data_IF_130765811861
#
_entry.id   IF_130765811861
#
_cell.length_a   1.000
_cell.length_b   1.000
_cell.length_c   1.000
_cell.angle_alpha   90.00
_cell.angle_beta   90.00
_cell.angle_gamma   90.00
#
_symmetry.space_group_name_H-M   'P 1'
#
loop_
_entity.id
_entity.type
_entity.pdbx_description
1 polymer ?
#
# COMPACT_ATOMS: atom_id res chain seq x y z
N UNK A 1 -28.14 32.71 20.11
CA UNK A 1 -27.03 32.92 21.60
C UNK A 1 -27.79 31.70 22.52
N UNK A 2 -26.54 31.00 22.85
CA UNK A 2 -24.75 31.63 23.16
C UNK A 2 -24.16 30.51 22.34
N UNK A 3 -22.75 30.91 21.27
CA UNK A 3 -21.64 31.18 21.98
C UNK A 3 -21.08 30.32 22.57
N UNK A 4 -20.18 29.40 21.23
CA UNK A 4 -19.43 28.09 21.90
C UNK A 4 -18.76 28.25 20.26
N UNK A 5 -17.07 28.82 20.66
CA UNK A 5 -16.25 29.13 19.46
C UNK A 5 -15.74 27.98 19.02
N UNK A 6 -16.32 27.36 17.84
CA UNK A 6 -16.06 25.68 17.61
C UNK A 6 -14.84 25.44 17.32
N UNK A 7 -13.26 25.78 17.23
CA UNK A 7 -12.07 25.74 17.52
C UNK A 7 -11.61 24.65 17.98
N UNK A 8 -11.95 24.81 19.62
CA UNK A 8 -11.11 24.06 20.48
C UNK A 8 -11.45 22.66 20.54
N UNK A 9 -12.78 22.47 20.62
CA UNK A 9 -13.43 20.77 20.48
C UNK A 9 -13.17 19.95 19.76
N UNK A 10 -13.02 20.60 18.45
CA UNK A 10 -12.84 19.23 17.79
C UNK A 10 -11.52 18.80 17.42
N UNK A 11 -10.36 19.84 17.91
CA UNK A 11 -9.16 19.57 17.92
C UNK A 11 -8.66 18.69 19.14
N UNK A 12 -9.35 18.44 19.91
CA UNK A 12 -8.93 17.63 20.92
C UNK A 12 -9.70 16.28 20.52
N UNK A 13 -11.08 16.03 19.47
CA UNK A 13 -12.15 14.65 19.51
C UNK A 13 -10.30 14.15 18.19
N UNK A 14 -10.16 15.03 17.31
CA UNK A 14 -8.65 14.29 15.91
C UNK A 14 -7.38 13.79 16.78
N UNK A 15 -7.36 14.22 17.59
CA UNK A 15 -6.13 13.14 18.41
C UNK A 15 -6.72 12.54 18.81
N UNK A 16 -7.60 12.34 20.01
CA UNK A 16 -7.91 10.97 20.60
C UNK A 16 -8.40 10.12 19.16
N UNK A 17 -9.34 10.34 18.76
CA UNK A 17 -9.39 9.27 17.76
C UNK A 17 -8.23 8.72 16.90
N UNK A 18 -7.31 9.44 16.68
CA UNK A 18 -5.93 9.51 15.32
C UNK A 18 -5.26 8.28 16.64
N UNK A 19 -5.09 8.75 17.99
CA UNK A 19 -4.62 7.71 18.90
C UNK A 19 -5.33 6.17 19.22
N UNK A 20 -6.45 6.53 18.92
CA UNK A 20 -7.19 5.30 19.30
C UNK A 20 -6.98 4.62 18.00
N UNK A 21 -6.61 4.80 16.54
CA UNK A 21 -6.69 3.95 15.64
C UNK A 21 -5.21 3.73 15.63
N UNK A 22 -4.20 4.43 15.85
CA UNK A 22 -3.02 3.96 16.22
C UNK A 22 -2.71 2.93 17.32
N UNK A 23 -3.65 2.75 17.98
CA UNK A 23 -3.26 1.92 19.47
C UNK A 23 -4.07 0.71 19.20
N UNK A 24 -5.23 0.77 18.42
CA UNK A 24 -5.91 -0.69 17.61
C UNK A 24 -4.73 -1.14 16.39
N UNK A 25 -3.84 -0.80 16.20
CA UNK A 25 -3.02 -1.16 14.87
C UNK A 25 -2.13 -2.13 15.87
N UNK A 26 -1.52 -1.34 16.58
CA UNK A 26 -0.26 -1.88 17.57
C UNK A 26 -0.48 -2.67 18.34
N UNK A 27 -1.83 -2.56 18.97
CA UNK A 27 -2.31 -3.87 20.21
C UNK A 27 -3.28 -5.08 19.81
N UNK A 28 -3.98 -4.68 18.85
CA UNK A 28 -4.90 -5.63 18.23
C UNK A 28 -4.56 -6.14 16.64
N UNK A 29 -3.58 -5.88 16.44
CA UNK A 29 -3.21 -6.29 14.85
C UNK A 29 -4.00 -5.38 13.86
N UNK A 30 -5.18 -4.57 13.55
CA UNK A 30 -5.89 -4.43 12.96
C UNK A 30 -5.20 -3.41 11.74
N UNK A 31 -5.28 -3.65 10.54
CA UNK A 31 -5.21 -2.73 9.51
C UNK A 31 -5.63 -1.13 10.26
N UNK A 32 -4.91 -0.25 9.35
CA UNK A 32 -5.19 1.23 9.04
C UNK A 32 -6.63 1.84 9.27
N UNK A 33 -6.86 1.35 7.95
CA UNK A 33 -8.14 1.67 7.34
C UNK A 33 -9.44 0.80 7.81
N UNK A 34 -9.25 -0.08 8.53
CA UNK A 34 -10.18 -0.60 9.61
C UNK A 34 -10.42 0.19 10.85
N UNK A 35 -9.40 0.30 11.22
CA UNK A 35 -9.11 1.07 12.72
C UNK A 35 -9.73 2.45 12.58
N UNK A 36 -9.55 3.36 11.51
CA UNK A 36 -10.08 4.71 10.50
C UNK A 36 -11.27 4.78 10.86
N UNK A 37 -11.88 3.83 10.05
CA UNK A 37 -13.37 3.51 9.62
C UNK A 37 -14.42 3.12 11.22
N UNK A 38 -13.61 2.87 11.89
CA UNK A 38 -14.16 2.43 14.06
C UNK A 38 -13.69 3.89 14.38
N UNK A 39 -12.52 4.23 13.79
CA UNK A 39 -12.40 6.18 15.01
C UNK A 39 -12.98 7.25 14.16
N UNK A 40 -13.42 7.19 13.04
CA UNK A 40 -14.28 7.92 12.40
C UNK A 40 -15.62 7.88 13.09
N UNK A 41 -16.39 9.01 13.85
CA UNK A 41 -17.34 9.11 14.02
C UNK A 41 -18.20 10.11 12.56
N UNK A 42 -19.32 9.77 11.95
CA UNK A 42 -20.53 10.27 11.21
C UNK A 42 -20.44 11.95 11.39
N UNK A 43 -20.37 12.12 12.83
CA UNK A 43 -20.41 13.99 13.15
C UNK A 43 -19.01 13.96 13.25
N UNK A 44 -17.89 14.24 12.70
CA UNK A 44 -16.69 14.38 12.10
C UNK A 44 -16.81 15.38 11.04
N UNK A 45 -16.71 16.52 10.90
CA UNK A 45 -16.77 17.23 9.67
C UNK A 45 -15.26 16.84 8.69
N UNK A 46 -15.72 17.13 7.55
CA UNK A 46 -15.02 16.22 6.96
C UNK A 46 -13.25 16.84 6.81
N UNK A 47 -13.23 17.95 7.10
CA UNK A 47 -12.08 18.37 7.10
C UNK A 47 -11.34 17.97 8.68
N UNK A 48 -11.72 17.72 9.65
CA UNK A 48 -11.32 16.98 11.00
C UNK A 48 -11.02 15.11 10.47
N UNK A 49 -11.94 15.10 9.80
CA UNK A 49 -11.81 13.35 9.53
C UNK A 49 -10.61 13.22 8.41
N UNK A 50 -10.12 14.11 7.84
CA UNK A 50 -8.89 14.71 7.05
C UNK A 50 -7.42 14.58 7.95
N UNK A 51 -7.96 15.66 8.98
CA UNK A 51 -6.66 15.56 10.22
C UNK A 51 -6.47 14.79 10.82
N UNK A 52 -7.61 13.83 11.65
CA UNK A 52 -7.54 11.97 11.88
C UNK A 52 -6.84 11.23 11.04
N UNK A 53 -6.77 11.25 9.68
CA UNK A 53 -5.97 10.30 8.62
C UNK A 53 -4.73 10.67 8.90
N UNK A 54 -4.60 12.18 8.53
CA UNK A 54 -3.11 12.65 8.65
C UNK A 54 -2.30 12.23 9.56
N UNK A 55 -3.16 12.79 10.76
CA UNK A 55 -2.29 12.10 11.96
C UNK A 55 -2.02 10.87 12.50
N UNK A 56 -2.70 9.90 11.90
CA UNK A 56 -2.90 8.22 12.26
C UNK A 56 -1.83 7.55 11.28
N UNK A 57 -1.73 8.23 10.13
CA UNK A 57 -0.87 7.73 8.89
C UNK A 57 0.69 8.49 9.52
N UNK A 58 0.60 9.86 10.19
CA UNK A 58 1.76 10.33 10.33
C UNK A 58 2.27 9.55 11.75
N UNK A 59 1.63 9.44 12.56
CA UNK A 59 2.04 8.94 14.18
C UNK A 59 2.73 6.98 13.71
N UNK A 60 1.82 7.00 12.60
CA UNK A 60 2.09 5.33 12.66
C UNK A 60 4.00 5.50 11.71
N UNK A 61 3.51 6.32 10.28
CA UNK A 61 5.02 6.28 9.73
C UNK A 61 6.15 6.03 10.77
N UNK A 62 6.19 7.15 11.56
CA UNK A 62 7.00 7.83 12.76
C UNK A 62 7.53 7.17 13.79
N UNK A 63 6.76 5.84 14.22
CA UNK A 63 6.48 5.31 15.38
C UNK A 63 7.71 4.80 15.89
N UNK A 64 8.41 4.03 15.28
CA UNK A 64 9.56 3.42 16.05
C UNK A 64 10.59 4.61 16.69
N UNK A 65 10.50 5.60 15.71
CA UNK A 65 11.39 6.73 16.36
C UNK A 65 10.52 7.45 17.49
N UNK A 66 9.14 7.86 17.18
CA UNK A 66 8.27 8.09 18.41
C UNK A 66 9.10 7.56 19.71
N UNK A 67 8.81 5.94 19.22
CA UNK A 67 9.14 5.06 20.69
C UNK A 67 10.31 5.17 21.39
N UNK A 68 11.47 5.39 20.44
CA UNK A 68 12.38 5.45 20.99
C UNK A 68 12.90 7.15 21.99
N UNK A 69 12.11 8.33 21.29
CA UNK A 69 12.25 9.63 21.75
C UNK A 69 12.05 9.46 22.97
N UNK A 70 10.00 8.51 22.79
CA UNK A 70 9.46 8.36 24.24
C UNK A 70 10.09 8.00 25.46
N UNK A 71 11.05 6.69 25.50
CA UNK A 71 11.72 6.15 26.08
C UNK A 71 12.78 6.66 26.62
N UNK A 72 13.48 7.72 26.00
CA UNK A 72 14.04 8.48 26.75
C UNK A 72 13.59 10.09 27.65
N UNK A 73 12.11 10.52 27.08
CA UNK A 73 11.71 11.08 28.15
C UNK A 73 11.18 10.48 28.90
N UNK A 74 11.00 9.60 29.50
CA UNK A 74 10.20 8.94 30.55
C UNK A 74 11.16 7.71 31.22
N UNK A 75 11.42 7.90 32.80
CA UNK A 75 11.87 7.27 33.66
C UNK A 75 11.79 6.17 33.57
N UNK A 76 10.32 5.55 33.15
CA UNK A 76 9.52 4.64 33.28
C UNK A 76 9.23 4.36 32.29
N UNK A 77 9.17 2.76 31.55
CA UNK A 77 8.13 2.41 30.53
C UNK A 77 6.69 2.30 30.84
N UNK A 78 6.47 2.83 29.27
CA UNK A 78 4.35 2.60 29.83
C UNK A 78 3.90 1.22 30.54
N UNK A 79 2.92 1.14 30.48
CA UNK A 79 2.78 -0.64 31.15
C UNK A 79 1.66 -0.70 29.92
N UNK A 80 1.54 -2.50 29.63
CA UNK A 80 0.54 -2.82 28.70
C UNK A 80 -0.74 -1.88 28.67
N UNK A 81 -1.67 -1.66 30.03
CA UNK A 81 -2.62 -1.02 29.98
C UNK A 81 -2.77 0.39 29.73
N UNK A 82 -1.85 0.72 29.30
CA UNK A 82 -1.34 2.41 29.01
C UNK A 82 -1.15 2.74 27.92
N UNK A 83 -1.08 1.67 27.30
CA UNK A 83 -0.61 1.86 25.65
C UNK A 83 -1.56 2.63 24.47
N UNK A 84 -2.34 3.25 24.84
CA UNK A 84 -3.26 4.46 24.47
C UNK A 84 -2.84 6.11 24.43
N UNK A 85 -1.38 5.61 25.84
CA UNK A 85 -0.62 7.24 26.04
C UNK A 85 0.13 7.20 25.07
N UNK A 86 1.10 5.83 24.44
CA UNK A 86 1.82 5.94 23.61
C UNK A 86 1.53 6.47 22.48
N UNK A 87 0.31 5.81 22.24
CA UNK A 87 -0.32 6.29 20.66
C UNK A 87 -0.23 7.49 20.25
N UNK A 88 -0.85 8.18 22.04
CA UNK A 88 -1.14 9.67 22.02
C UNK A 88 0.23 10.13 21.99
N UNK A 89 1.51 9.94 22.87
CA UNK A 89 2.72 10.56 22.72
C UNK A 89 3.01 11.01 21.34
N UNK A 90 3.12 9.69 20.84
CA UNK A 90 3.53 9.51 19.16
C UNK A 90 2.57 10.34 18.37
N UNK A 91 1.04 10.50 18.57
CA UNK A 91 0.66 11.64 17.48
C UNK A 91 1.11 12.92 18.10
N UNK A 92 1.35 13.34 19.23
CA UNK A 92 2.00 14.46 20.13
C UNK A 92 3.27 15.30 19.29
N UNK A 93 4.07 14.26 19.63
CA UNK A 93 5.58 13.92 18.52
C UNK A 93 5.13 14.04 17.19
N UNK A 94 4.37 13.23 16.26
CA UNK A 94 4.34 13.79 14.74
C UNK A 94 3.95 15.32 14.69
N UNK A 95 3.15 15.88 15.52
CA UNK A 95 2.46 17.07 15.22
C UNK A 95 3.83 17.72 15.78
N UNK A 96 4.55 17.94 16.28
CA UNK A 96 5.81 18.67 16.90
C UNK A 96 6.71 19.07 15.92
N UNK A 97 6.79 17.57 15.17
CA UNK A 97 8.57 17.11 14.67
C UNK A 97 7.69 17.89 12.93
N UNK A 98 6.87 17.21 12.51
CA UNK A 98 5.99 16.93 10.99
C UNK A 98 5.17 17.83 10.55
N UNK A 99 4.68 18.87 11.28
CA UNK A 99 3.63 19.40 11.31
C UNK A 99 3.90 21.23 11.24
N UNK A 100 3.36 21.68 10.40
CA UNK A 100 3.40 23.38 11.13
C UNK A 100 2.62 23.97 11.86
N UNK A 101 1.91 23.05 12.79
CA UNK A 101 0.67 23.73 13.62
C UNK A 101 1.94 24.29 14.70
N UNK A 102 1.53 25.25 15.49
CA UNK A 102 2.13 25.80 16.61
C UNK A 102 2.45 24.86 17.85
N UNK A 103 3.63 24.84 18.17
CA UNK A 103 4.00 23.65 19.16
C UNK A 103 2.68 23.30 20.48
N UNK A 104 2.55 24.81 20.94
CA UNK A 104 1.76 25.23 21.82
C UNK A 104 0.10 24.37 21.53
N UNK A 105 -0.25 24.87 20.51
CA UNK A 105 -1.72 24.40 20.25
C UNK A 105 -1.37 22.80 20.31
N UNK A 106 -0.84 22.24 19.25
CA UNK A 106 -0.43 20.51 19.29
C UNK A 106 -0.48 20.05 20.94
N UNK A 107 0.41 20.73 21.40
CA UNK A 107 0.86 20.07 22.86
C UNK A 107 -0.62 20.35 23.94
N UNK A 108 -1.43 21.74 23.57
CA UNK A 108 -2.38 21.61 24.73
C UNK A 108 -3.51 20.93 23.88
N UNK A 109 -4.11 20.62 22.80
CA UNK A 109 -5.02 19.62 21.93
C UNK A 109 -4.59 18.46 22.03
N UNK A 110 -3.23 18.04 22.13
CA UNK A 110 -2.75 16.48 22.62
C UNK A 110 -3.05 16.58 24.14
N UNK A 111 -2.95 16.89 24.80
CA UNK A 111 -3.04 16.94 26.35
C UNK A 111 -4.76 17.28 26.87
N UNK A 112 -5.85 17.27 26.42
CA UNK A 112 -6.79 17.64 26.70
C UNK A 112 -7.60 16.10 26.04
N UNK A 113 -6.95 15.63 24.98
CA UNK A 113 -7.46 14.73 24.57
C UNK A 113 -7.29 13.27 25.43
N UNK A 114 -6.66 13.15 26.48
CA UNK A 114 -6.31 12.57 27.81
C UNK A 114 -8.23 11.70 28.00
N UNK A 115 -8.57 13.20 27.91
CA UNK A 115 -10.23 12.96 28.92
C UNK A 115 -11.15 12.21 27.99
N UNK A 116 -10.66 12.24 26.32
CA UNK A 116 -11.40 11.84 25.73
C UNK A 116 -11.17 10.17 25.60
N UNK A 117 -10.04 9.79 25.50
CA UNK A 117 -9.73 8.46 26.10
C UNK A 117 -9.57 8.31 27.09
N UNK A 118 -10.35 8.57 28.66
CA UNK A 118 -10.67 8.11 29.73
C UNK A 118 -9.23 7.71 30.48
N UNK A 119 -8.69 8.87 30.13
CA UNK A 119 -7.25 8.77 30.89
C UNK A 119 -6.83 10.54 31.83
N UNK A 120 -8.06 10.46 32.00
CA UNK A 120 -7.82 12.44 32.84
C UNK A 120 -6.47 12.52 33.56
N UNK A 121 -5.98 11.81 34.27
CA UNK A 121 -4.64 11.73 35.27
C UNK A 121 -3.56 11.18 34.47
N UNK A 122 -3.60 11.31 33.17
CA UNK A 122 -2.53 11.24 32.49
C UNK A 122 -1.96 12.45 31.93
N UNK A 123 -2.82 13.80 32.00
CA UNK A 123 -2.78 14.75 31.45
C UNK A 123 -1.62 15.33 31.84
N UNK A 124 -1.24 15.68 33.01
CA UNK A 124 -0.01 15.99 33.85
C UNK A 124 1.24 15.38 33.17
N UNK A 125 1.47 14.26 32.80
CA UNK A 125 2.37 13.33 32.22
C UNK A 125 2.67 13.45 30.67
N UNK A 126 1.66 13.52 29.82
CA UNK A 126 1.53 13.56 28.60
C UNK A 126 2.35 15.60 28.55
N UNK A 127 1.27 16.62 29.05
CA UNK A 127 2.09 17.77 29.28
C UNK A 127 3.53 18.12 29.53
N UNK A 128 3.83 17.08 30.41
CA UNK A 128 5.45 17.39 30.82
C UNK A 128 6.11 16.63 30.08
N UNK A 129 5.92 15.40 29.15
CA UNK A 129 6.89 14.95 28.03
C UNK A 129 6.73 15.48 26.87
N UNK A 130 5.88 16.28 26.41
CA UNK A 130 5.88 17.04 25.42
C UNK A 130 6.35 18.17 25.57
N UNK A 131 6.50 18.95 26.56
CA UNK A 131 7.07 19.93 27.17
C UNK A 131 8.72 20.08 27.00
N UNK A 132 8.67 18.85 27.65
CA UNK A 132 10.47 18.19 27.68
C UNK A 132 10.76 18.09 26.82
N UNK A 133 9.88 17.35 25.58
CA UNK A 133 10.68 17.21 24.62
C UNK A 133 10.92 18.41 23.20
N UNK A 134 9.98 19.18 23.34
CA UNK A 134 10.31 20.75 22.79
C UNK A 134 11.77 21.89 23.14
N UNK A 135 11.87 21.36 24.85
CA UNK A 135 13.44 21.97 25.57
C UNK A 135 14.38 21.42 25.11
N UNK A 136 14.69 19.94 24.86
CA UNK A 136 15.64 19.30 24.63
C UNK A 136 15.44 18.32 23.37
N UNK A 137 14.63 18.72 22.19
CA UNK A 137 14.37 18.35 20.76
C UNK A 137 15.54 18.47 20.18
N UNK A 138 16.35 19.10 19.75
CA UNK A 138 17.98 18.83 18.85
C UNK A 138 18.60 18.06 19.52
N UNK A 139 18.62 17.79 20.98
CA UNK A 139 19.71 16.96 21.88
C UNK A 139 19.10 15.49 21.45
N UNK A 140 17.70 15.08 21.60
CA UNK A 140 17.25 14.43 21.76
C UNK A 140 16.92 13.48 19.83
N UNK A 141 16.97 14.38 19.04
CA UNK A 141 17.01 13.76 17.40
C UNK A 141 18.18 13.36 17.60
N UNK A 142 18.99 13.77 18.07
CA UNK A 142 20.80 13.64 17.37
C UNK A 142 20.51 12.20 18.13
N UNK A 143 20.40 12.18 19.08
CA UNK A 143 20.75 10.74 20.04
C UNK A 143 19.92 9.72 19.30
N UNK A 144 18.50 9.70 19.36
CA UNK A 144 18.19 8.88 18.30
C UNK A 144 18.16 8.74 17.22
N UNK A 145 18.60 9.43 15.97
CA UNK A 145 19.08 9.12 14.95
C UNK A 145 20.31 8.50 14.59
N UNK A 146 21.40 8.12 15.22
CA UNK A 146 21.82 7.47 15.75
C UNK A 146 22.04 6.32 15.56
N UNK A 147 20.78 6.06 15.86
CA UNK A 147 20.70 4.50 15.69
C UNK A 147 19.66 3.98 14.43
N UNK A 148 19.48 2.71 13.74
CA UNK A 148 18.90 2.51 12.46
C UNK A 148 17.67 2.62 12.80
N UNK A 149 16.94 2.04 13.47
CA UNK A 149 16.00 1.94 14.30
C UNK A 149 15.20 3.95 14.28
N UNK A 150 15.87 4.25 14.84
CA UNK A 150 15.41 6.00 14.47
C UNK A 150 15.90 6.54 13.80
N UNK A 151 16.70 6.34 12.71
CA UNK A 151 17.06 7.18 11.11
C UNK A 151 15.94 6.98 10.38
N UNK A 152 15.30 4.84 10.23
CA UNK A 152 14.88 4.62 9.52
C UNK A 152 13.51 4.49 9.73
N UNK A 153 13.19 4.78 11.17
CA UNK A 153 11.57 4.79 11.65
C UNK A 153 11.24 2.82 11.35
N UNK A 154 11.99 2.03 10.82
CA UNK A 154 11.57 0.58 11.05
C UNK A 154 11.63 0.12 12.18
N UNK A 155 10.98 -1.25 12.15
CA UNK A 155 11.07 -2.61 13.23
C UNK A 155 13.17 -2.57 12.56
N UNK A 156 13.90 -3.12 13.56
CA UNK A 156 14.81 -3.76 13.48
C UNK A 156 15.57 -4.71 12.82
N UNK A 157 14.64 -6.16 12.92
CA UNK A 157 14.56 -6.83 11.97
C UNK A 157 14.24 -6.94 10.55
N UNK A 158 13.60 -5.77 9.83
CA UNK A 158 13.18 -5.01 8.51
C UNK A 158 14.54 -4.84 8.14
N UNK A 159 14.82 -3.31 8.87
CA UNK A 159 16.30 -2.83 8.36
C UNK A 159 17.48 -3.93 7.99
N UNK A 160 17.66 -5.30 8.76
CA UNK A 160 18.53 -6.36 8.68
C UNK A 160 18.03 -7.10 7.26
N UNK A 161 16.82 -7.10 7.01
CA UNK A 161 16.35 -7.58 6.13
C UNK A 161 16.20 -7.09 4.86
N UNK A 162 16.26 -6.00 4.80
CA UNK A 162 16.20 -5.62 3.37
C UNK A 162 17.90 -5.14 2.96
N UNK A 163 18.29 -4.68 4.00
CA UNK A 163 20.12 -4.76 3.90
C UNK A 163 20.97 -5.91 3.36
N UNK A 164 19.98 -6.78 4.14
CA UNK A 164 20.68 -8.66 3.33
C UNK A 164 20.12 -8.83 1.81
N UNK A 165 18.80 -8.33 1.75
CA UNK A 165 18.29 -8.10 0.17
C UNK A 165 19.33 -7.49 -0.80
N UNK A 166 19.44 -6.45 -0.59
CA UNK A 166 19.66 -5.16 -1.49
C UNK A 166 20.82 -4.57 -1.31
N UNK A 167 21.84 -4.66 0.28
CA UNK A 167 22.45 -4.11 0.36
C UNK A 167 22.66 -2.60 0.75
N UNK A 168 23.46 -1.59 -0.40
CA UNK A 168 23.34 -0.06 -0.65
C UNK A 168 22.15 0.74 -0.92
N UNK A 169 21.27 -0.45 -1.59
CA UNK A 169 19.76 0.20 -2.30
C UNK A 169 18.76 0.22 -1.13
N UNK A 170 19.32 -0.63 0.22
CA UNK A 170 18.17 -0.61 1.41
C UNK A 170 18.00 0.88 1.99
N UNK A 171 19.09 1.41 1.97
CA UNK A 171 18.66 3.10 2.94
C UNK A 171 17.63 3.45 1.80
N UNK A 172 17.94 3.43 0.24
CA UNK A 172 16.94 4.03 -0.59
C UNK A 172 15.08 3.44 -0.11
N UNK A 173 14.91 2.15 0.15
CA UNK A 173 13.93 1.28 0.34
C UNK A 173 13.49 2.16 1.50
N UNK A 174 13.64 1.94 2.94
CA UNK A 174 14.07 2.59 4.02
C UNK A 174 13.32 4.18 3.99
N UNK A 175 14.09 4.76 3.25
CA UNK A 175 14.06 6.58 3.40
C UNK A 175 12.69 6.47 2.65
N UNK A 176 12.33 5.85 1.30
CA UNK A 176 10.88 6.37 0.37
C UNK A 176 9.90 5.60 1.29
N UNK A 177 9.87 4.45 2.03
CA UNK A 177 8.69 4.64 3.07
C UNK A 177 8.07 5.31 4.16
N UNK A 178 9.32 6.37 4.00
CA UNK A 178 8.85 7.80 5.46
C UNK A 178 8.30 9.03 4.70
N UNK A 179 8.00 8.72 3.07
CA UNK A 179 7.55 9.91 2.63
C UNK A 179 6.46 9.62 2.03
N UNK A 180 5.28 10.96 2.00
CA UNK A 180 3.76 10.63 1.92
C UNK A 180 3.82 10.13 -0.15
N UNK A 181 2.70 8.70 0.04
CA UNK A 181 2.98 8.09 -1.09
C UNK A 181 2.29 9.52 -2.44
N UNK A 182 3.03 9.30 -3.69
CA UNK A 182 2.30 9.93 -4.72
C UNK A 182 0.84 9.61 -5.03
N UNK A 183 0.32 10.49 -5.89
CA UNK A 183 -1.05 9.94 -6.55
C UNK A 183 -1.08 10.03 -7.86
N UNK A 184 -1.00 8.05 -7.85
CA UNK A 184 -0.56 7.69 -9.22
C UNK A 184 -2.30 7.70 -9.91
N UNK A 185 -2.37 7.75 -11.06
CA UNK A 185 -3.39 7.46 -11.83
C UNK A 185 -3.48 6.78 -13.28
N UNK A 186 -4.40 5.85 -13.24
CA UNK A 186 -4.56 5.31 -14.64
C UNK A 186 -5.42 5.61 -15.44
N UNK A 187 -5.12 6.30 -16.70
CA UNK A 187 -6.16 6.21 -17.42
C UNK A 187 -6.55 5.43 -18.80
N UNK A 188 -7.62 5.48 -18.76
CA UNK A 188 -8.16 4.74 -19.51
C UNK A 188 -7.63 4.90 -21.10
N UNK A 189 -7.27 4.29 -21.92
CA UNK A 189 -6.71 4.55 -23.40
C UNK A 189 -7.58 4.45 -24.11
N UNK A 190 -8.83 3.49 -23.76
CA UNK A 190 -9.88 3.34 -25.23
C UNK A 190 -11.12 4.30 -25.31
N UNK A 191 -10.65 5.58 -24.06
CA UNK A 191 -11.69 6.14 -23.41
C UNK A 191 -10.53 7.85 -23.73
N UNK A 192 -9.40 7.85 -23.51
CA UNK A 192 -9.54 9.10 -23.37
C UNK A 192 -7.53 8.83 -23.88
N UNK A 193 -7.06 10.25 -24.86
CA UNK A 193 -5.71 10.48 -25.07
C UNK A 193 -5.14 10.83 -23.36
N UNK A 194 -4.30 10.12 -23.00
CA UNK A 194 -3.03 10.51 -22.30
C UNK A 194 -2.38 11.82 -21.61
N UNK A 195 -2.23 12.38 -22.99
CA UNK A 195 -1.33 13.57 -23.14
C UNK A 195 -2.49 14.87 -23.33
N UNK A 196 -4.01 14.66 -24.14
CA UNK A 196 -4.89 15.87 -24.01
C UNK A 196 -5.13 15.41 -22.53
N UNK A 197 -5.62 14.37 -21.88
CA UNK A 197 -6.01 14.82 -20.52
C UNK A 197 -4.73 15.34 -19.56
N UNK A 198 -3.91 15.21 -19.82
CA UNK A 198 -2.96 16.41 -18.65
C UNK A 198 -2.81 17.36 -19.23
N UNK A 199 -2.95 17.95 -20.20
CA UNK A 199 -2.89 18.88 -20.94
C UNK A 199 -4.16 19.71 -20.36
N UNK A 200 -5.25 18.88 -20.29
CA UNK A 200 -6.57 19.94 -20.06
C UNK A 200 -6.46 19.45 -18.31
N UNK A 201 -5.94 18.82 -17.32
CA UNK A 201 -6.31 19.04 -15.89
C UNK A 201 -5.54 20.37 -15.32
N UNK A 202 -3.81 20.79 -16.35
CA UNK A 202 -3.50 21.85 -16.42
C UNK A 202 -3.71 22.78 -16.88
N UNK A 203 -4.84 23.43 -17.80
CA UNK A 203 -5.14 24.31 -18.24
C UNK A 203 -6.35 24.45 -18.15
N UNK A 204 -6.94 23.76 -17.79
CA UNK A 204 -9.01 24.16 -17.66
C UNK A 204 -9.00 23.54 -15.57
N UNK A 205 -8.04 22.87 -14.84
CA UNK A 205 -8.58 22.52 -13.69
C UNK A 205 -6.62 23.34 -12.90
N UNK A 206 -5.96 23.71 -13.29
CA UNK A 206 -4.96 24.01 -12.78
C UNK A 206 -4.08 23.02 -11.46
N UNK A 207 -4.54 21.65 -12.72
CA UNK A 207 -3.98 20.30 -11.75
C UNK A 207 -2.59 20.18 -12.51
N UNK A 208 -1.73 20.03 -11.87
CA UNK A 208 0.14 19.45 -12.70
C UNK A 208 0.18 18.38 -12.20
N UNK A 209 0.26 17.29 -13.44
CA UNK A 209 0.64 16.07 -13.37
C UNK A 209 1.52 15.74 -14.11
N UNK A 210 2.08 14.57 -13.90
CA UNK A 210 3.62 14.31 -14.92
C UNK A 210 3.59 12.24 -15.65
N UNK A 211 4.14 12.57 -16.47
CA UNK A 211 3.72 11.42 -17.20
C UNK A 211 4.97 10.43 -16.92
N UNK A 212 5.26 8.97 -16.54
CA UNK A 212 6.12 8.06 -16.72
C UNK A 212 6.16 7.50 -18.35
N UNK A 213 6.97 7.39 -18.75
CA UNK A 213 7.08 6.87 -20.13
C UNK A 213 6.97 5.89 -20.45
N UNK A 214 7.28 4.79 -19.58
CA UNK A 214 7.45 3.46 -19.59
C UNK A 214 6.33 2.78 -19.22
N UNK A 215 5.50 3.54 -18.82
CA UNK A 215 3.73 3.40 -18.47
C UNK A 215 2.96 4.25 -19.13
N UNK A 216 2.52 3.98 -20.33
CA UNK A 216 1.97 5.29 -21.15
C UNK A 216 0.24 5.60 -20.26
N UNK A 217 -0.17 4.61 -19.82
CA UNK A 217 -1.52 5.06 -19.12
C UNK A 217 -0.82 5.76 -18.41
N UNK A 218 0.25 5.87 -17.03
CA UNK A 218 0.17 6.41 -15.82
C UNK A 218 0.65 7.89 -15.87
N UNK A 219 -0.04 8.63 -15.10
CA UNK A 219 0.38 9.94 -14.85
C UNK A 219 0.45 9.98 -13.15
N UNK A 220 1.17 10.62 -12.61
CA UNK A 220 1.38 10.94 -10.88
C UNK A 220 1.14 12.44 -11.05
N UNK A 221 0.15 13.04 -9.86
CA UNK A 221 -0.25 14.54 -9.62
C UNK A 221 1.12 14.70 -9.19
N UNK A 222 1.39 16.38 -8.94
CA UNK A 222 1.82 17.05 -8.13
C UNK A 222 1.30 17.11 -6.65
N UNK A 223 -0.10 17.40 -6.77
CA UNK A 223 -0.61 17.18 -5.26
C UNK A 223 -1.79 16.14 -5.28
N UNK A 224 -2.00 15.19 -4.68
CA UNK A 224 -2.88 14.28 -4.17
C UNK A 224 -4.33 15.50 -4.48
N UNK A 225 -5.36 14.55 -4.81
CA UNK A 225 -6.50 14.99 -4.89
C UNK A 225 -7.69 13.50 -4.55
N UNK A 226 -8.90 14.53 -3.63
CA UNK A 226 -9.91 13.54 -3.28
C UNK A 226 -10.71 13.08 -4.64
N UNK A 227 -11.07 11.17 -4.98
CA UNK A 227 -11.61 10.57 -6.14
C UNK A 227 -12.90 11.55 -6.92
N UNK A 228 -13.45 12.39 -5.56
CA UNK A 228 -14.32 13.14 -6.11
C UNK A 228 -14.01 14.74 -7.10
N UNK A 229 -12.86 14.78 -6.85
CA UNK A 229 -12.47 16.19 -7.27
C UNK A 229 -11.41 15.86 -8.51
N UNK A 230 -11.39 14.28 -9.21
CA UNK A 230 -10.67 14.07 -10.24
C UNK A 230 -11.58 14.05 -11.98
N UNK A 231 -11.54 15.14 -12.27
CA UNK A 231 -12.16 14.86 -13.56
C UNK A 231 -11.97 13.44 -14.13
N UNK A 232 -13.46 13.00 -15.05
CA UNK A 232 -13.85 11.85 -15.16
C UNK A 232 -13.42 10.49 -14.59
N UNK A 233 -13.14 10.99 -12.94
CA UNK A 233 -13.30 9.31 -12.33
C UNK A 233 -15.01 9.12 -12.13
N UNK A 234 -15.76 10.09 -11.97
CA UNK A 234 -17.03 8.97 -12.10
C UNK A 234 -17.62 8.40 -13.40
N UNK A 235 -17.24 9.01 -14.45
CA UNK A 235 -17.35 8.49 -15.88
C UNK A 235 -16.32 7.64 -16.32
N UNK A 236 -15.02 7.41 -15.38
CA UNK A 236 -13.91 5.79 -15.65
C UNK A 236 -13.14 6.58 -15.97
N UNK A 237 -13.22 7.47 -16.99
CA UNK A 237 -11.78 7.78 -17.72
C UNK A 237 -10.61 7.85 -16.96
N UNK A 238 -10.61 7.64 -15.44
CA UNK A 238 -9.34 7.65 -14.80
C UNK A 238 -9.76 6.89 -13.42
N UNK A 239 -8.85 5.86 -13.20
CA UNK A 239 -8.75 5.26 -11.85
C UNK A 239 -7.75 5.48 -11.13
N UNK A 240 -7.59 5.20 -9.62
CA UNK A 240 -6.71 5.48 -8.71
C UNK A 240 -5.31 4.25 -8.81
N UNK A 241 -4.32 4.26 -8.83
CA UNK A 241 -3.67 2.87 -9.24
C UNK A 241 -2.10 3.02 -9.14
N UNK A 242 -1.10 2.88 -8.55
CA UNK A 242 0.26 3.12 -8.49
C UNK A 242 0.83 2.50 -10.04
N UNK A 243 2.07 3.14 -10.26
CA UNK A 243 2.47 3.29 -11.86
C UNK A 243 2.67 1.70 -11.80
N UNK A 244 3.52 0.94 -10.58
CA UNK A 244 3.99 -0.19 -10.37
C UNK A 244 3.24 -1.47 -11.24
N UNK A 245 1.59 -1.23 -10.25
CA UNK A 245 0.78 -1.98 -9.91
C UNK A 245 -0.05 -1.90 -11.45
N UNK A 246 0.02 -0.88 -12.40
CA UNK A 246 0.04 -0.98 -14.25
C UNK A 246 0.73 -1.62 -14.71
N UNK A 247 2.02 -1.56 -14.53
CA UNK A 247 3.01 -2.67 -15.54
C UNK A 247 2.31 -3.92 -15.53
N UNK A 248 1.99 -4.86 -14.56
CA UNK A 248 1.26 -5.57 -14.49
C UNK A 248 0.46 -6.51 -16.06
N UNK A 249 -0.32 -5.16 -16.37
CA UNK A 249 -1.39 -5.55 -17.21
C UNK A 249 -0.59 -5.41 -18.87
N UNK A 250 0.30 -4.36 -18.87
CA UNK A 250 1.46 -4.79 -20.37
C UNK A 250 1.86 -5.51 -20.18
N UNK A 251 2.72 -6.09 -19.14
CA UNK A 251 3.23 -7.38 -19.09
C UNK A 251 2.95 -8.68 -19.60
N UNK A 252 1.67 -8.88 -18.94
CA UNK A 252 0.71 -10.18 -19.27
C UNK A 252 0.11 -9.83 -20.93
N UNK A 253 0.62 -8.97 -21.30
CA UNK A 253 0.28 -8.99 -22.95
C UNK A 253 -1.04 -9.83 -23.37
N UNK A 254 -2.26 -9.46 -22.80
CA UNK A 254 -3.42 -10.33 -23.38
C UNK A 254 -4.00 -9.67 -24.48
N UNK A 255 -4.80 -10.22 -25.67
CA UNK A 255 -5.35 -9.86 -26.84
C UNK A 255 -6.56 -10.14 -26.69
N UNK A 256 -6.97 -9.33 -27.37
CA UNK A 256 -8.93 -9.58 -27.85
C UNK A 256 -8.90 -10.97 -27.79
N UNK A 257 -10.58 -11.35 -27.39
CA UNK A 257 -10.87 -12.83 -27.38
C UNK A 257 -9.66 -13.69 -26.99
N UNK A 258 -8.68 -13.64 -25.84
CA UNK A 258 -8.33 -14.51 -24.94
C UNK A 258 -9.35 -14.62 -24.01
N UNK A 259 -8.93 -15.68 -23.20
CA UNK A 259 -9.63 -16.56 -22.01
C UNK A 259 -8.57 -15.96 -20.65
N UNK A 260 -8.46 -14.84 -19.97
CA UNK A 260 -8.11 -14.44 -18.99
C UNK A 260 -8.15 -14.80 -17.51
N UNK A 261 -7.36 -15.05 -16.67
CA UNK A 261 -7.19 -15.67 -15.52
C UNK A 261 -6.54 -14.22 -14.38
N UNK A 262 -7.26 -13.62 -13.67
CA UNK A 262 -7.20 -12.94 -12.55
C UNK A 262 -6.90 -13.13 -11.21
N UNK A 263 -5.75 -14.21 -10.82
CA UNK A 263 -6.44 -14.68 -9.48
C UNK A 263 -5.69 -13.95 -8.28
N UNK A 264 -6.05 -13.84 -6.69
CA UNK A 264 -6.45 -12.93 -5.74
C UNK A 264 -6.62 -11.23 -6.28
N UNK A 265 -8.10 -11.58 -7.23
CA UNK A 265 -8.12 -9.99 -8.04
C UNK A 265 -8.38 -8.70 -7.29
N UNK A 266 -9.05 -8.92 -6.07
CA UNK A 266 -9.50 -7.78 -5.44
C UNK A 266 -8.36 -6.51 -4.98
N UNK A 267 -9.12 -5.22 -5.07
CA UNK A 267 -10.80 -4.89 -5.25
C UNK A 267 -10.33 -4.61 -7.06
N UNK A 268 -9.97 -5.46 -7.94
CA UNK A 268 -10.26 -5.37 -9.13
C UNK A 268 -9.42 -4.32 -9.96
N UNK A 269 -7.95 -3.30 -8.98
CA UNK A 269 -7.73 -2.39 -10.34
C UNK A 269 -6.77 -3.13 -11.42
N UNK A 270 -6.17 -4.04 -11.27
CA UNK A 270 -5.61 -4.83 -12.29
C UNK A 270 -6.47 -5.69 -13.46
N UNK A 271 -6.93 -6.48 -12.96
CA UNK A 271 -8.65 -6.37 -13.83
C UNK A 271 -9.32 -5.44 -15.01
N UNK A 272 -9.62 -4.33 -14.14
CA UNK A 272 -10.07 -3.14 -14.91
C UNK A 272 -9.05 -2.44 -15.99
N UNK A 273 -7.49 -2.86 -15.49
CA UNK A 273 -6.55 -2.17 -16.54
C UNK A 273 -6.31 -3.62 -17.95
N UNK A 274 -6.31 -5.06 -17.14
CA UNK A 274 -6.38 -5.86 -18.41
C UNK A 274 -7.74 -5.55 -19.27
N UNK A 275 -8.87 -5.82 -18.69
CA UNK A 275 -10.02 -5.51 -19.75
C UNK A 275 -9.75 -4.01 -20.75
N UNK A 276 -9.32 -2.81 -20.17
CA UNK A 276 -9.31 -1.58 -20.86
C UNK A 276 -8.31 -1.75 -21.92
N UNK A 277 -6.93 -2.48 -21.59
CA UNK A 277 -5.84 -2.99 -22.55
C UNK A 277 -6.67 -4.05 -23.52
N UNK A 278 -7.53 -4.72 -23.38
CA UNK A 278 -7.92 -5.69 -24.20
C UNK A 278 -9.61 -4.84 -25.14
N UNK A 279 -10.01 -4.30 -24.80
CA UNK A 279 -10.64 -3.26 -25.51
C UNK A 279 -11.89 -4.14 -24.98
N UNK A 280 -12.32 -4.50 -23.88
CA UNK A 280 -13.60 -5.49 -23.55
C UNK A 280 -14.01 -6.49 -24.09
N UNK A 281 -12.62 -6.47 -24.75
CA UNK A 281 -13.13 -8.02 -25.89
C UNK A 281 -12.42 -9.46 -25.09
N UNK A 282 -12.05 -9.30 -23.75
CA UNK A 282 -11.30 -10.51 -23.22
C UNK A 282 -12.41 -11.12 -22.39
N UNK A 283 -12.08 -12.31 -22.45
CA UNK A 283 -13.11 -13.31 -21.29
C UNK A 283 -12.49 -13.29 -19.96
N UNK A 284 -12.26 -12.10 -19.21
CA UNK A 284 -11.89 -12.56 -17.50
C UNK A 284 -12.65 -12.86 -16.47
N UNK A 285 -11.73 -13.97 -15.94
CA UNK A 285 -12.61 -14.45 -14.77
C UNK A 285 -11.69 -14.14 -13.95
N UNK A 286 -12.04 -13.65 -12.81
CA UNK A 286 -11.52 -12.99 -11.58
C UNK A 286 -12.00 -14.06 -9.95
N UNK A 287 -10.81 -14.40 -9.45
CA UNK A 287 -10.95 -15.10 -7.93
C UNK A 287 -10.58 -14.51 -7.15
N UNK A 288 -11.52 -13.98 -6.27
CA UNK A 288 -11.03 -13.58 -4.68
C UNK A 288 -11.74 -14.18 -3.63
N UNK A 289 -11.37 -14.14 -2.45
CA UNK A 289 -11.56 -15.53 -1.53
C UNK A 289 -12.45 -14.51 -0.48
N UNK A 290 -12.69 -12.85 -0.57
CA UNK A 290 -13.18 -11.94 0.35
C UNK A 290 -14.53 -11.44 -0.76
N UNK A 291 -15.53 -12.26 -0.17
CA UNK A 291 -16.81 -11.91 -0.65
C UNK A 291 -17.22 -10.25 -1.42
N UNK A 292 -16.69 -9.21 0.11
CA UNK A 292 -17.19 -7.80 0.41
C UNK A 292 -16.02 -7.50 -0.70
N UNK A 293 -14.52 -7.64 -0.73
CA UNK A 293 -13.47 -7.08 -1.68
C UNK A 293 -14.13 -7.84 -3.03
N UNK A 294 -15.11 -8.58 -3.23
CA UNK A 294 -15.70 -8.98 -4.65
C UNK A 294 -16.62 -7.83 -5.08
N UNK A 295 -17.12 -7.12 -3.93
CA UNK A 295 -18.15 -6.47 -4.39
C UNK A 295 -17.69 -5.46 -5.06
N UNK A 296 -16.23 -5.01 -4.15
CA UNK A 296 -15.56 -3.88 -4.77
C UNK A 296 -14.84 -4.07 -6.41
N UNK A 297 -15.04 -5.24 -6.53
CA UNK A 297 -14.65 -5.70 -7.79
C UNK A 297 -15.62 -5.42 -9.00
N UNK A 298 -16.99 -5.57 -8.66
CA UNK A 298 -18.02 -4.87 -9.51
C UNK A 298 -18.03 -3.92 -9.68
N UNK A 299 -18.25 -3.57 -8.41
CA UNK A 299 -18.41 -1.71 -8.66
C UNK A 299 -17.19 -0.92 -9.08
N UNK A 300 -16.07 -1.21 -9.14
CA UNK A 300 -14.58 -0.51 -9.88
C UNK A 300 -15.08 -0.81 -11.51
N UNK A 301 -15.51 -2.09 -11.95
CA UNK A 301 -15.44 -2.33 -13.41
C UNK A 301 -16.62 -1.64 -13.99
N UNK A 302 -17.72 -1.51 -12.94
CA UNK A 302 -19.07 -1.20 -13.76
C UNK A 302 -19.08 0.44 -13.71
N UNK A 303 -18.38 1.33 -12.69
CA UNK A 303 -18.00 2.45 -12.97
C UNK A 303 -17.03 2.64 -14.27
N UNK A 304 -16.06 2.27 -14.96
CA UNK A 304 -15.45 1.83 -16.07
C UNK A 304 -16.21 1.17 -17.00
N UNK A 305 -16.99 0.42 -17.01
CA UNK A 305 -17.85 -0.01 -18.04
C UNK A 305 -17.48 -1.27 -18.66
N UNK A 306 -16.84 -2.14 -17.73
CA UNK A 306 -16.60 -3.64 -18.26
C UNK A 306 -17.44 -4.02 -17.40
N UNK A 307 -17.60 -5.33 -17.76
CA UNK A 307 -17.78 -6.37 -16.67
C UNK A 307 -16.99 -7.72 -16.54
N UNK A 308 -16.98 -8.55 -15.98
CA UNK A 308 -16.33 -9.57 -15.56
C UNK A 308 -16.84 -11.13 -15.18
N UNK A 309 -16.05 -12.17 -14.87
CA UNK A 309 -16.73 -12.75 -14.45
C UNK A 309 -16.15 -13.17 -12.78
N UNK A 310 -17.31 -12.78 -11.91
CA UNK A 310 -16.47 -12.77 -10.33
C UNK A 310 -16.83 -14.30 -9.01
N UNK A 311 -15.90 -14.85 -9.04
CA UNK A 311 -15.92 -16.15 -8.15
C UNK A 311 -15.40 -15.68 -6.82
N UNK A 312 -16.62 -16.21 -5.94
CA UNK A 312 -15.60 -16.52 -4.55
C UNK A 312 -15.25 -17.66 -3.96
N UNK A 313 -14.34 -17.90 -4.18
CA UNK A 313 -13.18 -18.97 -3.87
C UNK A 313 -11.99 -19.05 -3.35
N UNK A 314 -11.11 -19.79 -2.58
CA UNK A 314 -10.34 -20.02 -2.76
C UNK A 314 -9.69 -20.19 -3.62
N UNK A 315 -8.29 -19.64 -3.93
CA UNK A 315 -7.68 -19.98 -5.14
C UNK A 315 -6.81 -21.41 -4.72
N UNK A 316 -6.55 -21.79 -3.83
CA UNK A 316 -6.03 -23.17 -3.53
C UNK A 316 -6.87 -24.41 -3.60
N UNK A 317 -8.13 -23.85 -3.91
CA UNK A 317 -9.44 -24.63 -4.20
C UNK A 317 -10.08 -24.44 -5.50
N UNK A 318 -9.40 -24.78 -6.61
CA UNK A 318 -10.02 -24.89 -7.92
C UNK A 318 -11.17 -25.95 -8.19
N UNK A 319 -11.21 -26.79 -7.92
CA UNK A 319 -12.05 -28.04 -7.89
C UNK A 319 -13.67 -27.24 -7.28
N UNK A 320 -13.64 -26.15 -6.66
CA UNK A 320 -14.56 -25.99 -6.13
C UNK A 320 -15.42 -24.57 -7.23
N UNK A 321 -14.55 -24.31 -7.99
CA UNK A 321 -14.95 -23.28 -9.14
C UNK A 321 -16.13 -23.67 -9.90
N UNK A 322 -17.46 -23.04 -10.64
CA UNK A 322 -18.17 -23.70 -11.24
C UNK A 322 -17.24 -23.48 -12.87
N UNK A 323 -18.39 -24.02 -13.46
CA UNK A 323 -18.41 -24.51 -14.83
C UNK A 323 -17.00 -25.01 -15.35
N UNK A 324 -16.11 -24.59 -16.35
CA UNK A 324 -15.30 -24.89 -16.74
C UNK A 324 -13.79 -23.80 -16.68
N UNK A 325 -14.32 -23.34 -15.37
CA UNK A 325 -13.36 -22.09 -14.81
C UNK A 325 -12.52 -22.79 -14.36
N UNK A 326 -12.37 -24.14 -13.80
CA UNK A 326 -11.24 -24.76 -13.73
C UNK A 326 -10.95 -25.97 -14.52
N UNK A 327 -11.24 -25.73 -15.40
CA UNK A 327 -10.57 -27.08 -16.47
C UNK A 327 -9.15 -26.41 -17.06
N UNK A 328 -8.51 -27.97 -16.88
CA UNK A 328 -6.75 -28.21 -17.33
C UNK A 328 -6.73 -27.26 -18.70
N UNK A 329 -5.93 -26.47 -18.91
CA UNK A 329 -5.56 -25.77 -20.16
C UNK A 329 -6.83 -24.72 -21.03
N UNK A 330 -7.36 -24.12 -19.69
CA UNK A 330 -8.28 -23.43 -20.18
C UNK A 330 -8.03 -21.98 -20.36
N UNK A 331 -7.14 -21.36 -19.81
CA UNK A 331 -6.34 -19.90 -20.08
C UNK A 331 -5.35 -19.39 -20.83
N UNK A 332 -5.48 -18.11 -21.72
CA UNK A 332 -4.57 -18.32 -22.70
C UNK A 332 -3.49 -17.48 -21.90
N UNK A 333 -3.65 -16.17 -20.13
CA UNK A 333 -3.09 -15.73 -19.94
C UNK A 333 -3.89 -15.81 -18.17
N UNK A 334 -2.41 -15.80 -17.09
CA UNK A 334 -2.77 -16.04 -15.75
C UNK A 334 -2.25 -14.77 -15.11
N UNK A 335 -2.89 -14.10 -14.48
CA UNK A 335 -2.44 -12.91 -13.33
C UNK A 335 -2.15 -13.80 -12.42
N UNK A 336 -1.12 -14.09 -11.40
CA UNK A 336 -1.38 -14.11 -10.20
C UNK A 336 -0.54 -12.88 -8.87
N UNK A 337 -1.18 -11.81 -8.65
CA UNK A 337 -1.31 -10.89 -8.06
C UNK A 337 -1.24 -11.51 -6.63
N UNK A 338 -0.08 -11.98 -5.76
CA UNK A 338 0.00 -12.96 -4.93
C UNK A 338 -0.57 -12.60 -3.76
N UNK A 339 -0.74 -12.83 -2.70
CA UNK A 339 -0.76 -12.42 -0.57
C UNK A 339 0.17 -12.21 -0.38
N UNK A 340 0.92 -11.29 -0.35
CA UNK A 340 2.44 -10.98 0.40
C UNK A 340 2.22 -10.21 1.66
N UNK A 341 3.55 -9.95 1.91
CA UNK A 341 3.83 -8.95 2.79
C UNK A 341 3.77 -7.54 2.46
N UNK A 342 3.62 -7.14 1.36
CA UNK A 342 3.03 -5.95 1.42
C UNK A 342 4.32 -4.79 1.29
N UNK A 343 5.60 -5.41 1.62
CA UNK A 343 6.61 -4.76 1.78
C UNK A 343 7.41 -3.11 1.02
N UNK A 344 6.74 -3.57 -0.18
CA UNK A 344 6.94 -2.71 -1.11
C UNK A 344 5.97 -1.38 -1.41
N UNK A 345 4.92 -1.87 -0.27
CA UNK A 345 4.00 -0.14 -0.50
C UNK A 345 3.62 0.38 0.71
N UNK A 346 5.10 0.48 2.24
CA UNK A 346 5.10 1.23 3.21
C UNK A 346 4.58 2.01 3.65
N UNK A 347 5.11 3.17 2.35
CA UNK A 347 4.99 4.00 2.48
C UNK A 347 3.13 4.78 2.39
N UNK A 348 2.54 3.89 1.58
CA UNK A 348 0.89 3.97 1.99
C UNK A 348 0.58 3.22 2.86
N UNK A 349 0.65 2.25 3.60
CA UNK A 349 0.42 1.75 4.46
C UNK A 349 1.34 1.19 5.45
N UNK A 350 1.49 2.25 6.44
CA UNK A 350 2.78 2.61 6.91
C UNK A 350 2.44 1.35 8.37
N UNK A 351 1.11 0.88 8.69
CA UNK A 351 1.39 0.20 9.50
C UNK A 351 1.84 -1.33 9.14
N UNK A 352 2.11 -1.51 8.22
CA UNK A 352 2.98 -3.12 7.52
C UNK A 352 3.92 -2.78 8.18
N UNK A 353 4.78 -1.98 9.11
CA UNK A 353 5.93 -2.21 9.70
C UNK A 353 5.29 -3.41 11.16
N UNK A 354 4.56 -2.79 11.60
CA UNK A 354 3.88 -3.43 12.65
C UNK A 354 2.92 -4.96 12.93
N UNK A 355 2.16 -4.44 11.97
CA UNK A 355 1.71 -5.81 11.33
C UNK A 355 2.27 -7.34 10.87
N UNK A 356 3.52 -7.09 10.80
CA UNK A 356 4.69 -7.47 9.93
C UNK A 356 5.45 -8.72 10.59
N UNK A 357 5.31 -10.23 10.79
CA UNK A 357 6.47 -10.39 11.97
C UNK A 357 7.31 -11.41 10.71
N UNK A 358 8.42 -11.75 11.54
CA UNK A 358 9.70 -12.40 10.55
C UNK A 358 9.47 -13.68 9.99
N UNK A 359 8.61 -14.46 11.07
CA UNK A 359 8.54 -15.40 10.73
C UNK A 359 6.94 -15.77 9.55
N UNK A 360 6.35 -14.72 9.45
CA UNK A 360 4.90 -14.83 8.52
C UNK A 360 5.54 -14.36 7.11
N UNK A 361 6.93 -14.21 6.83
CA UNK A 361 7.57 -14.05 5.35
C UNK A 361 7.87 -15.61 4.70
N UNK A 362 7.68 -16.53 5.02
CA UNK A 362 8.05 -17.90 4.94
C UNK A 362 6.48 -18.63 4.62
N UNK A 363 5.88 -18.47 5.47
CA UNK A 363 4.35 -18.66 5.35
C UNK A 363 3.63 -18.15 4.09
N UNK A 364 4.02 -16.96 4.00
CA UNK A 364 3.57 -15.95 2.47
C UNK A 364 4.57 -16.74 0.95
N UNK A 365 5.73 -16.91 1.15
CA UNK A 365 6.40 -17.85 0.68
C UNK A 365 6.06 -18.75 -0.16
N UNK A 366 5.46 -19.85 1.50
CA UNK A 366 5.03 -21.29 0.95
C UNK A 366 3.64 -20.92 0.58
N UNK A 367 2.86 -20.41 0.38
CA UNK A 367 1.54 -20.40 -0.04
C UNK A 367 1.54 -19.46 -1.53
N UNK A 368 2.56 -18.68 -1.58
CA UNK A 368 2.76 -18.33 -3.24
C UNK A 368 3.14 -19.25 -4.16
N UNK A 369 3.44 -20.19 -3.50
CA UNK A 369 4.34 -21.15 -4.07
C UNK A 369 3.14 -22.42 -4.56
N UNK A 370 2.47 -22.51 -3.48
CA UNK A 370 1.14 -23.71 -3.57
C UNK A 370 0.04 -23.18 -4.71
N UNK A 371 -0.23 -21.61 -4.60
CA UNK A 371 -0.61 -20.94 -5.31
C UNK A 371 -0.47 -20.64 -7.18
N UNK A 372 0.82 -20.93 -7.19
CA UNK A 372 1.49 -20.85 -8.47
C UNK A 372 1.20 -22.80 -9.20
N UNK A 373 1.26 -23.84 -7.78
CA UNK A 373 1.48 -25.05 -8.19
C UNK A 373 -0.26 -25.15 -8.84
N UNK A 374 -0.73 -24.86 -8.10
CA UNK A 374 -2.57 -24.90 -8.16
C UNK A 374 -2.85 -24.44 -9.59
N UNK A 375 -2.75 -22.95 -10.17
CA UNK A 375 -2.79 -22.54 -11.26
C UNK A 375 -2.54 -22.63 -12.07
N UNK A 376 -0.98 -23.38 -12.18
CA UNK A 376 -0.37 -23.51 -13.25
C UNK A 376 -1.12 -24.64 -14.32
N UNK A 377 -1.56 -25.80 -13.96
CA UNK A 377 -2.31 -26.38 -14.78
C UNK A 377 -3.39 -25.82 -15.46
N UNK A 378 -3.99 -24.80 -15.19
CA UNK A 378 -4.93 -24.33 -15.91
C UNK A 378 -4.26 -23.33 -16.93
N UNK A 379 -2.93 -23.03 -17.21
CA UNK A 379 -2.86 -22.49 -18.01
C UNK A 379 -2.87 -23.20 -19.45
N UNK A 380 -2.55 -23.01 -20.79
CA UNK A 380 -2.93 -23.69 -22.06
C UNK A 380 -1.03 -23.48 -22.61
N UNK A 381 -0.92 -24.68 -23.05
CA UNK A 381 0.61 -24.69 -23.85
C UNK A 381 0.30 -23.69 -24.60
N UNK A 382 1.50 -22.72 -24.48
CA UNK A 382 1.83 -21.81 -25.51
C UNK A 382 1.61 -20.63 -24.39
N UNK A 383 0.70 -20.99 -23.41
CA UNK A 383 -0.16 -19.80 -22.57
C UNK A 383 0.98 -18.95 -21.68
N UNK A 384 0.37 -17.88 -21.11
CA UNK A 384 1.53 -16.92 -20.49
C UNK A 384 0.91 -16.86 -18.74
N UNK A 385 1.82 -16.85 -17.58
CA UNK A 385 1.38 -17.02 -16.28
C UNK A 385 2.79 -15.57 -15.71
N UNK A 386 1.54 -14.52 -15.12
CA UNK A 386 2.43 -13.35 -15.07
C UNK A 386 2.19 -13.78 -13.26
N UNK A 387 3.25 -13.51 -12.29
CA UNK A 387 3.92 -13.72 -11.26
C UNK A 387 3.62 -12.12 -10.71
N UNK A 388 3.19 -11.93 -9.95
CA UNK A 388 3.16 -10.53 -9.02
C UNK A 388 3.04 -10.27 -8.07
N UNK A 389 3.76 -9.61 -6.94
CA UNK A 389 3.31 -9.10 -5.93
C UNK A 389 4.46 -7.73 -5.66
N UNK A 390 3.53 -6.95 -4.49
CA UNK A 390 3.94 -5.63 -4.07
C UNK A 390 5.16 -5.81 -2.33
N UNK A 391 6.23 -6.89 -2.51
CA UNK A 391 6.89 -6.77 -1.67
C UNK A 391 8.47 -6.49 -2.45
N UNK A 392 9.07 -6.17 -1.50
CA UNK A 392 10.70 -5.79 -1.91
C UNK A 392 11.55 -7.20 -0.99
N UNK A 393 10.93 -8.03 -1.07
CA UNK A 393 11.55 -9.47 -0.03
C UNK A 393 12.11 -10.67 -1.20
N UNK A 394 13.34 -10.86 -1.67
CA UNK A 394 13.66 -11.57 -2.38
C UNK A 394 12.91 -13.18 -2.01
N UNK A 395 12.68 -13.45 -0.49
CA UNK A 395 11.79 -14.55 0.03
C UNK A 395 10.41 -14.59 -0.63
N UNK A 396 10.07 -13.96 -1.31
CA UNK A 396 8.56 -13.66 -1.78
C UNK A 396 8.34 -13.61 -3.29
N UNK A 397 9.77 -13.79 -3.49
CA UNK A 397 9.81 -12.88 -4.92
C UNK A 397 11.14 -13.87 -5.68
N UNK A 398 12.23 -13.62 -6.02
CA UNK A 398 12.95 -14.60 -6.89
C UNK A 398 13.19 -15.94 -6.20
N UNK A 399 13.10 -15.87 -4.90
CA UNK A 399 13.41 -17.38 -4.42
C UNK A 399 11.98 -18.33 -4.84
N UNK A 400 10.66 -17.52 -4.33
CA UNK A 400 9.20 -18.33 -4.92
C UNK A 400 9.26 -19.05 -6.40
N UNK A 401 9.78 -17.89 -6.96
CA UNK A 401 10.03 -18.22 -8.63
C UNK A 401 10.99 -19.04 -8.94
N UNK A 402 12.03 -19.42 -8.61
CA UNK A 402 13.30 -19.99 -8.54
C UNK A 402 13.12 -21.08 -8.23
N UNK A 403 12.22 -21.58 -6.95
CA UNK A 403 11.99 -22.65 -6.75
C UNK A 403 10.75 -23.33 -7.64
N UNK A 404 9.60 -22.93 -8.02
CA UNK A 404 8.73 -23.07 -9.28
C UNK A 404 9.57 -23.43 -10.48
N UNK A 405 10.09 -22.83 -11.14
CA UNK A 405 10.87 -23.28 -12.01
C UNK A 405 11.86 -24.95 -11.86
N UNK A 406 12.33 -24.78 -10.92
CA UNK A 406 12.88 -26.08 -10.73
C UNK A 406 12.64 -26.96 -10.51
N UNK A 407 11.18 -26.83 -9.93
CA UNK A 407 10.09 -28.17 -10.19
C UNK A 407 9.42 -28.22 -10.86
N UNK A 408 8.81 -26.61 -11.59
CA UNK A 408 8.01 -27.56 -12.99
C UNK A 408 8.53 -27.05 -14.66
N UNK A 409 9.46 -28.45 -14.89
CA UNK A 409 10.03 -28.55 -16.01
C UNK A 409 9.22 -28.11 -17.71
N UNK A 410 7.79 -28.22 -17.40
CA UNK A 410 7.38 -27.38 -18.85
C UNK A 410 7.39 -25.75 -18.80
N UNK A 411 7.80 -25.03 -17.33
CA UNK A 411 7.85 -23.90 -17.28
C UNK A 411 9.09 -23.10 -17.54
N UNK A 412 9.27 -22.06 -19.12
CA UNK A 412 10.16 -21.27 -18.90
C UNK A 412 9.93 -20.04 -18.20
N UNK A 413 11.23 -19.15 -18.20
CA UNK A 413 11.02 -17.61 -17.92
C UNK A 413 10.58 -17.44 -19.08
N UNK A 414 9.86 -15.74 -19.58
CA UNK A 414 9.91 -15.26 -20.45
C UNK A 414 10.79 -14.18 -19.89
N UNK A 415 11.72 -13.61 -20.44
CA UNK A 415 12.36 -12.32 -20.48
C UNK A 415 11.63 -11.58 -20.54
N UNK A 416 11.16 -10.25 -19.51
CA UNK A 416 10.50 -9.65 -19.47
C UNK A 416 11.40 -8.42 -20.56
N UNK A 417 10.39 -7.18 -20.80
CA UNK A 417 11.58 -6.00 -21.49
C UNK A 417 11.93 -5.30 -20.86
N UNK A 418 13.36 -4.66 -21.35
CA UNK A 418 13.89 -3.40 -20.45
C UNK A 418 13.32 -2.62 -20.52
N UNK A 419 12.86 -2.00 -19.30
CA UNK A 419 12.41 -0.56 -18.78
C UNK A 419 13.22 0.59 -18.28
N UNK A 420 13.38 1.68 -18.77
CA UNK A 420 14.27 2.73 -18.33
C UNK A 420 13.99 3.09 -17.21
N UNK A 421 13.41 2.55 -16.26
CA UNK A 421 13.54 3.28 -14.41
C UNK A 421 14.73 2.60 -13.59
N UNK A 422 15.42 3.62 -13.09
CA UNK A 422 16.42 3.24 -12.34
C UNK A 422 16.31 2.62 -11.06
N UNK A 423 15.14 1.97 -10.73
CA UNK A 423 15.09 1.31 -9.88
C UNK A 423 14.55 0.03 -9.65
N UNK A 424 14.46 -0.38 -11.39
CA UNK A 424 14.35 -1.58 -11.48
C UNK A 424 15.53 -2.64 -11.38
N UNK A 425 15.60 -3.17 -10.80
CA UNK A 425 16.61 -4.48 -10.39
C UNK A 425 16.36 -5.60 -11.12
N UNK A 426 17.27 -5.76 -12.45
CA UNK A 426 17.04 -6.90 -13.47
C UNK A 426 18.50 -7.93 -11.99
N UNK A 427 17.77 -8.83 -11.78
CA UNK A 427 18.91 -9.96 -11.35
C UNK A 427 20.17 -10.29 -12.47
N UNK A 428 21.45 -10.53 -12.39
CA UNK A 428 22.24 -11.17 -13.17
C UNK A 428 22.24 -12.32 -13.69
N UNK A 429 21.68 -12.94 -12.47
CA UNK A 429 21.21 -14.59 -12.64
C UNK A 429 19.98 -14.97 -11.73
N UNK A 430 18.66 -15.30 -12.24
CA UNK A 430 17.76 -15.72 -11.14
C UNK A 430 16.50 -14.46 -11.75
N UNK A 431 15.24 -15.19 -11.56
CA UNK A 431 14.08 -14.92 -12.48
C UNK A 431 13.26 -13.52 -12.28
N UNK A 432 12.65 -13.19 -13.21
CA UNK A 432 11.70 -11.58 -12.57
C UNK A 432 12.35 -10.24 -12.38
N UNK A 433 11.87 -9.40 -12.57
CA UNK A 433 12.46 -8.26 -12.16
C UNK A 433 11.70 -7.57 -11.08
N UNK A 434 12.52 -6.39 -9.96
CA UNK A 434 12.42 -5.77 -9.06
C UNK A 434 12.41 -4.37 -9.41
N UNK A 435 10.72 -3.81 -9.21
CA UNK A 435 10.99 -2.63 -9.11
C UNK A 435 11.03 -2.38 -7.48
N UNK A 436 12.06 -1.74 -6.96
CA UNK A 436 12.41 -0.90 -5.87
C UNK A 436 11.78 1.02 -5.60
N UNK A 437 10.79 1.14 -4.04
CA UNK A 437 10.69 2.59 -3.99
C UNK A 437 11.85 3.22 -4.43
N UNK A 438 11.76 4.42 -4.93
CA UNK A 438 12.53 5.46 -5.18
C UNK A 438 12.14 6.84 -5.98
N UNK A 439 13.39 7.58 -7.01
CA UNK A 439 12.82 8.83 -7.43
C UNK A 439 11.98 8.47 -8.56
N UNK A 440 11.77 7.42 -9.30
CA UNK A 440 10.09 7.65 -9.98
C UNK A 440 8.79 7.51 -9.09
N UNK A 441 8.95 7.33 -8.07
CA UNK A 441 8.12 7.47 -7.35
C UNK A 441 6.76 6.55 -7.43
N UNK A 442 6.87 5.41 -7.93
CA UNK A 442 6.41 4.20 -7.85
C UNK A 442 6.62 3.07 -6.46
N UNK A 443 5.63 2.52 -5.99
CA UNK A 443 5.86 1.66 -5.35
C UNK A 443 6.76 0.45 -5.58
N UNK A 444 7.15 -0.27 -4.48
CA UNK A 444 7.84 -1.43 -4.55
C UNK A 444 7.21 -2.83 -4.78
N UNK A 445 7.91 -3.75 -6.20
CA UNK A 445 6.62 -4.04 -7.14
C UNK A 445 7.80 -5.53 -7.47
N UNK A 446 7.24 -6.37 -7.92
CA UNK A 446 8.18 -7.70 -8.49
C UNK A 446 7.18 -8.30 -9.64
N UNK A 447 8.06 -8.73 -10.70
CA UNK A 447 7.09 -9.18 -11.97
C UNK A 447 8.54 -11.00 -12.34
N UNK A 448 7.42 -11.45 -12.50
CA UNK A 448 8.28 -13.08 -13.34
C UNK A 448 7.16 -13.23 -14.44
N UNK A 449 7.42 -13.25 -15.56
CA UNK A 449 6.04 -13.74 -17.00
C UNK A 449 6.92 -15.11 -16.45
N UNK A 450 6.16 -16.51 -17.21
CA UNK A 450 7.01 -17.45 -17.61
C UNK A 450 5.12 -18.33 -18.89
N UNK A 451 6.08 -18.53 -19.57
CA UNK A 451 5.31 -19.58 -20.69
C UNK A 451 5.01 -21.03 -20.27
N UNK A 452 3.83 -21.38 -20.65
CA UNK A 452 4.08 -22.83 -20.78
C UNK A 452 4.27 -23.53 -21.96
N UNK A 453 5.62 -24.28 -22.49
CA UNK A 453 5.97 -25.13 -23.30
C UNK A 453 4.81 -25.55 -24.15
N UNK A 454 4.79 -25.79 -25.24
CA UNK A 454 3.92 -26.17 -26.29
C UNK A 454 3.77 -27.84 -26.26
#
# INVERSE_FOLDING_TARGET
>A
MSGDKKNGKWGVATRAAAAFAVDQVLTEGRSLDAALSQALSDQLPARDQALVKALAFGALRWHNRHRLIIGELLDRSLRSRDHILEALLSVGLFQLIDTRQPGYASVSATVDATRKLQRPRAAGLVNATLRRFQREQDTLLAKVLASDEGRYSHPQWLIDRFRADWGDQAQQILTCALVRPPMWLRLNPARVDVAAYVEALQSEHGIGATRLAEVPTAICLERPLSVHDLPGFTTGLVSVQDAAAQFAAELLDAAPGMRVLDACAAPGGKTGHILERGGGQLKVITVDIDANRNAMIRQNLERIGYTAEVITADVEQTGTWPGDSNAEGSFDRILVDAPCSATGVIRRHPDIKFLRRPDEIAVFAARQGRLLDTLWPLLKPGGRLLYATCSVLRAENHEVIGDFLRRQPAANEIRLPQVDVPEVVVPESGPGYQLLPGPANTDGFYYALMGRNA
#
